data_IF_592958012844
#
_entry.id   IF_592958012844
#
_cell.length_a   1.000
_cell.length_b   1.000
_cell.length_c   1.000
_cell.angle_alpha   90.00
_cell.angle_beta   90.00
_cell.angle_gamma   90.00
#
_symmetry.space_group_name_H-M   'P 1'
#
loop_
_entity.id
_entity.type
_entity.pdbx_description
1 polymer ?
#
# COMPACT_ATOMS: atom_id res chain seq x y z
N UNK A 1 22.79 -14.55 -10.32
CA UNK A 1 22.44 -13.47 -10.03
C UNK A 1 20.98 -13.26 -9.36
N UNK A 2 20.79 -13.60 -8.17
CA UNK A 2 18.94 -13.57 -8.11
C UNK A 2 18.60 -12.19 -7.46
N UNK A 3 17.66 -11.79 -8.19
CA UNK A 3 16.86 -10.47 -7.70
C UNK A 3 15.69 -11.17 -7.43
N UNK A 4 15.07 -10.20 -6.02
CA UNK A 4 13.49 -10.06 -5.67
C UNK A 4 12.65 -8.36 -5.52
N UNK A 5 11.68 -8.91 -6.13
CA UNK A 5 10.86 -7.27 -5.96
C UNK A 5 9.91 -7.76 -4.70
N UNK A 6 9.70 -6.54 -4.22
CA UNK A 6 8.61 -6.30 -3.12
C UNK A 6 8.10 -4.99 -3.51
N UNK A 7 6.39 -5.45 -2.97
CA UNK A 7 5.91 -4.02 -3.14
C UNK A 7 4.77 -3.25 -1.81
N UNK A 8 5.43 -2.19 -1.97
CA UNK A 8 5.18 -1.80 -0.47
C UNK A 8 4.88 -0.50 -0.32
N UNK A 9 3.94 0.22 0.83
CA UNK A 9 3.86 1.38 0.95
C UNK A 9 4.70 2.20 2.02
N UNK A 10 5.37 1.45 3.00
CA UNK A 10 6.13 1.80 4.11
C UNK A 10 5.94 2.79 4.79
N UNK A 11 4.44 2.61 5.38
CA UNK A 11 3.66 3.89 5.73
C UNK A 11 3.37 3.77 7.20
N UNK A 12 4.54 4.20 8.21
CA UNK A 12 5.83 4.12 7.77
C UNK A 12 6.82 3.17 8.01
N UNK A 13 7.87 2.63 7.39
CA UNK A 13 8.71 1.51 7.92
C UNK A 13 8.89 1.06 9.57
N UNK A 14 9.05 -0.23 9.68
CA UNK A 14 8.97 -0.62 10.63
C UNK A 14 9.51 -2.19 10.53
N UNK A 15 10.18 -2.62 11.53
CA UNK A 15 10.55 -3.80 12.13
C UNK A 15 10.01 -4.77 11.45
N UNK A 16 8.67 -5.34 11.12
CA UNK A 16 8.34 -6.32 10.41
C UNK A 16 8.90 -6.08 8.73
N UNK A 17 9.01 -4.73 8.46
CA UNK A 17 9.54 -4.53 6.85
C UNK A 17 11.01 -4.48 6.76
N UNK A 18 11.63 -4.69 7.66
CA UNK A 18 12.98 -5.14 7.72
C UNK A 18 13.08 -6.71 7.76
N UNK A 19 12.50 -7.34 8.29
CA UNK A 19 12.59 -8.60 8.76
C UNK A 19 12.37 -8.70 7.40
N UNK A 20 10.82 -8.59 6.41
CA UNK A 20 10.94 -8.83 5.00
C UNK A 20 11.96 -8.87 4.10
N UNK A 21 12.89 -7.71 3.86
CA UNK A 21 14.08 -7.75 3.28
C UNK A 21 15.18 -8.46 3.34
N UNK A 22 15.42 -8.76 5.03
CA UNK A 22 16.39 -9.45 5.27
C UNK A 22 15.85 -11.01 5.20
N UNK A 23 14.91 -11.24 5.57
CA UNK A 23 14.25 -13.10 5.19
C UNK A 23 14.66 -13.34 3.91
N UNK A 24 14.39 -12.21 3.04
CA UNK A 24 14.41 -12.28 1.25
C UNK A 24 16.03 -12.04 0.61
N UNK A 25 17.04 -11.32 1.43
CA UNK A 25 18.48 -11.84 1.36
C UNK A 25 18.63 -13.02 1.85
N UNK A 26 18.66 -13.07 2.85
CA UNK A 26 19.21 -14.65 3.93
C UNK A 26 18.47 -15.87 3.52
N UNK A 27 17.51 -16.10 3.40
CA UNK A 27 16.81 -17.28 3.29
C UNK A 27 16.21 -17.23 1.92
N UNK A 28 15.82 -16.62 1.04
CA UNK A 28 15.22 -16.33 -0.69
C UNK A 28 16.97 -16.73 -1.07
N UNK A 29 18.12 -16.40 -0.47
CA UNK A 29 18.99 -16.17 -1.11
C UNK A 29 19.13 -14.85 -2.57
N UNK A 30 18.47 -13.74 -2.35
CA UNK A 30 18.56 -12.89 -3.20
C UNK A 30 19.35 -12.04 -3.20
N UNK A 31 20.55 -11.93 -4.16
CA UNK A 31 21.41 -10.97 -4.11
C UNK A 31 21.06 -9.54 -4.01
N UNK A 32 19.83 -9.04 -5.03
CA UNK A 32 19.01 -7.90 -4.67
C UNK A 32 17.93 -7.75 -4.50
N UNK A 33 17.26 -6.92 -3.68
CA UNK A 33 15.90 -6.37 -3.46
C UNK A 33 15.43 -4.95 -4.32
N UNK A 34 14.63 -5.02 -5.01
CA UNK A 34 14.29 -4.07 -5.45
C UNK A 34 12.75 -3.77 -4.95
N UNK A 35 12.75 -2.40 -4.49
CA UNK A 35 11.23 -2.30 -3.70
C UNK A 35 10.13 -1.64 -4.62
N UNK A 36 9.11 -2.07 -5.25
CA UNK A 36 8.13 -0.51 -5.93
C UNK A 36 7.23 -0.34 -4.91
N UNK A 37 7.95 1.14 -4.47
CA UNK A 37 7.34 1.64 -3.43
C UNK A 37 6.06 2.85 -3.73
N UNK A 38 4.90 2.79 -2.88
CA UNK A 38 3.79 4.01 -2.98
C UNK A 38 4.75 5.44 -3.51
N UNK A 39 3.91 6.04 -3.64
CA UNK A 39 4.67 8.26 -3.43
C UNK A 39 4.24 8.36 -2.29
N UNK A 40 4.05 9.80 -2.29
CA UNK A 40 3.50 10.30 -0.89
C UNK A 40 2.40 10.33 -0.52
N UNK A 41 1.34 9.25 -1.61
CA UNK A 41 0.06 9.04 -0.98
C UNK A 41 -0.41 7.22 -1.42
N UNK A 42 -1.22 6.54 -0.33
CA UNK A 42 -0.97 5.69 -0.31
C UNK A 42 -2.63 4.90 -0.42
N UNK A 43 -2.55 3.68 -0.52
CA UNK A 43 -3.76 2.74 -1.12
C UNK A 43 -5.07 3.24 -0.34
N UNK A 44 -4.66 3.47 0.62
CA UNK A 44 -5.87 3.80 1.36
C UNK A 44 -6.55 5.13 1.44
N UNK A 45 -5.81 5.58 0.25
CA UNK A 45 -6.22 7.02 0.06
C UNK A 45 -6.20 8.12 0.50
N UNK A 46 -5.22 7.82 1.20
CA UNK A 46 -4.66 9.26 1.94
C UNK A 46 -3.36 9.61 2.09
N UNK A 47 -2.39 10.53 2.50
CA UNK A 47 -1.01 11.18 2.64
C UNK A 47 -0.62 9.78 3.41
N UNK A 48 0.59 9.68 2.96
CA UNK A 48 2.03 8.85 3.51
C UNK A 48 2.30 9.57 4.79
N UNK A 49 2.31 9.03 5.79
CA UNK A 49 2.73 9.57 7.27
C UNK A 49 3.52 10.91 7.01
N UNK A 50 4.87 9.94 6.34
CA UNK A 50 6.34 10.95 6.20
C UNK A 50 6.10 10.92 4.71
N UNK A 51 7.17 11.94 4.39
CA UNK A 51 7.69 11.99 3.05
C UNK A 51 8.35 10.92 2.39
N UNK A 52 8.33 10.57 0.54
CA UNK A 52 8.43 9.05 -0.22
C UNK A 52 10.12 9.52 0.29
N UNK A 53 10.72 10.57 0.04
CA UNK A 53 12.05 10.78 0.15
C UNK A 53 12.55 10.18 1.38
N UNK A 54 11.82 10.57 3.01
CA UNK A 54 11.79 9.69 4.17
C UNK A 54 12.00 8.17 4.12
N UNK A 55 11.00 7.94 3.23
CA UNK A 55 11.21 6.12 3.55
C UNK A 55 11.31 5.37 2.78
N UNK A 56 12.47 6.51 1.67
CA UNK A 56 13.35 5.66 1.14
C UNK A 56 14.49 5.90 1.48
N UNK A 57 14.94 6.46 2.14
CA UNK A 57 15.90 6.44 2.93
C UNK A 57 16.53 5.67 4.08
N UNK A 58 15.07 5.26 5.08
CA UNK A 58 14.67 4.25 5.84
C UNK A 58 14.98 2.69 4.88
N UNK A 59 14.41 2.37 4.25
CA UNK A 59 14.24 1.21 3.16
C UNK A 59 15.76 0.63 3.28
N UNK A 60 16.46 2.15 2.45
CA UNK A 60 17.74 2.16 1.52
C UNK A 60 18.80 1.15 3.08
N UNK A 61 18.35 2.26 4.21
CA UNK A 61 19.19 1.85 5.36
C UNK A 61 19.09 0.57 6.04
N UNK A 62 17.94 0.17 6.32
CA UNK A 62 17.37 -1.74 6.33
C UNK A 62 18.21 -2.91 5.09
N UNK A 63 18.67 -2.25 3.81
CA UNK A 63 18.89 -3.43 2.72
C UNK A 63 18.61 -3.53 1.57
N UNK A 64 17.14 -2.22 1.61
CA UNK A 64 16.71 -2.20 0.29
C UNK A 64 17.93 -1.89 -0.80
N UNK A 65 17.91 -2.46 -2.14
CA UNK A 65 18.78 -2.17 -2.77
C UNK A 65 18.81 -0.82 -3.74
N UNK A 66 17.32 -1.00 -4.22
CA UNK A 66 17.01 0.06 -5.57
C UNK A 66 15.48 0.35 -4.75
N UNK A 67 14.91 1.65 -4.92
CA UNK A 67 13.44 1.81 -4.57
C UNK A 67 13.21 2.37 -5.52
N UNK A 68 12.13 2.42 -6.49
CA UNK A 68 11.11 2.82 -7.62
C UNK A 68 9.83 3.14 -6.93
N UNK A 69 9.15 4.27 -7.67
CA UNK A 69 8.06 4.97 -7.56
C UNK A 69 7.07 4.42 -8.13
N UNK A 70 5.68 4.03 -7.61
CA UNK A 70 4.36 3.53 -8.38
C UNK A 70 4.13 4.91 -8.26
N UNK A 71 3.56 4.87 -9.73
CA UNK A 71 2.58 6.48 -9.95
C UNK A 71 1.52 6.70 -8.71
N UNK A 72 0.84 7.72 -9.17
CA UNK A 72 0.36 8.14 -8.04
C UNK A 72 -1.20 7.89 -7.89
N UNK A 73 -1.79 7.19 -9.69
CA UNK A 73 -2.84 6.50 -9.76
C UNK A 73 -3.17 5.56 -9.55
N UNK A 74 -1.66 4.73 -9.58
CA UNK A 74 -1.52 3.22 -9.18
C UNK A 74 -1.91 3.13 -7.91
N UNK A 75 -0.63 3.99 -7.00
CA UNK A 75 -0.62 3.51 -5.37
C UNK A 75 -1.97 4.10 -4.87
N UNK A 76 -2.71 4.67 -5.17
CA UNK A 76 -3.86 4.91 -4.61
C UNK A 76 -5.63 4.27 -4.77
N UNK A 77 -5.39 3.26 -5.90
CA UNK A 77 -5.89 2.35 -6.55
C UNK A 77 -6.82 1.11 -5.82
N UNK A 78 -7.83 0.52 -6.36
CA UNK A 78 -8.13 -0.95 -5.70
C UNK A 78 -7.20 -1.35 -5.58
N UNK A 79 -7.09 -2.87 -4.36
CA UNK A 79 -6.40 -3.90 -4.21
C UNK A 79 -5.69 -4.47 -5.61
N UNK A 80 -6.79 -4.59 -6.87
CA UNK A 80 -5.82 -4.86 -7.72
C UNK A 80 -5.56 -4.67 -8.33
N UNK A 81 -5.90 -3.21 -9.21
CA UNK A 81 -5.38 -2.26 -9.73
C UNK A 81 -3.71 -1.69 -9.44
N UNK A 82 -3.50 -1.44 -7.90
CA UNK A 82 -2.26 -1.52 -6.99
C UNK A 82 -1.82 -2.67 -7.52
N UNK A 83 -2.04 -4.02 -7.39
CA UNK A 83 -1.16 -5.28 -7.15
C UNK A 83 -0.62 -5.40 -8.91
N UNK A 84 -1.55 -4.98 -10.00
CA UNK A 84 -1.70 -5.25 -11.48
C UNK A 84 -0.11 -4.08 -11.73
N UNK A 85 -0.90 -2.84 -11.20
CA UNK A 85 0.48 -1.94 -11.72
C UNK A 85 2.00 -2.20 -10.79
N UNK A 86 1.90 -2.51 -9.88
CA UNK A 86 3.21 -3.16 -9.22
C UNK A 86 3.76 -4.08 -9.59
N UNK A 87 3.13 -5.47 -9.66
CA UNK A 87 3.83 -6.72 -10.48
C UNK A 87 4.29 -6.00 -11.64
N UNK A 88 3.57 -5.21 -13.03
CA UNK A 88 3.66 -5.20 -14.03
C UNK A 88 5.23 -4.23 -14.09
N UNK A 89 5.23 -3.41 -13.18
CA UNK A 89 6.20 -2.49 -12.95
C UNK A 89 7.59 -3.41 -12.97
N UNK A 90 7.63 -4.32 -11.90
CA UNK A 90 8.41 -5.34 -11.28
C UNK A 90 9.02 -6.31 -12.49
N UNK A 91 7.93 -6.77 -12.97
CA UNK A 91 8.15 -7.88 -14.72
C UNK A 91 8.74 -7.07 -15.86
N UNK A 92 8.27 -5.55 -15.84
CA UNK A 92 9.01 -4.99 -16.98
C UNK A 92 10.45 -4.69 -16.92
N UNK A 93 11.09 -5.40 -16.11
CA UNK A 93 12.49 -4.58 -15.38
C UNK A 93 13.28 -5.84 -15.98
N UNK A 94 12.49 -7.13 -16.19
CA UNK A 94 13.12 -7.83 -17.18
C UNK A 94 14.03 -8.80 -16.30
N UNK A 95 14.77 -8.56 -14.62
CA UNK A 95 15.71 -9.27 -14.17
C UNK A 95 14.70 -9.42 -12.55
N UNK A 96 13.53 -9.32 -12.39
CA UNK A 96 12.95 -9.61 -11.07
C UNK A 96 12.62 -11.36 -11.45
N UNK A 97 13.51 -11.96 -9.83
CA UNK A 97 12.58 -13.51 -9.98
C UNK A 97 11.48 -14.40 -9.18
N UNK A 98 11.83 -13.60 -7.92
CA UNK A 98 11.21 -13.59 -7.02
C UNK A 98 9.88 -11.89 -6.70
N UNK A 99 8.70 -12.26 -6.29
CA UNK A 99 8.05 -11.22 -5.98
C UNK A 99 7.89 -11.81 -4.31
N UNK A 100 8.71 -11.11 -3.13
CA UNK A 100 8.16 -11.56 -1.94
C UNK A 100 7.38 -10.46 -1.47
N UNK A 101 6.22 -11.20 -0.48
CA UNK A 101 5.03 -10.27 0.32
C UNK A 101 5.46 -10.95 1.49
N UNK A 102 4.11 -10.54 2.02
CA UNK A 102 3.59 -10.90 3.84
C UNK A 102 2.34 -10.94 3.34
N UNK A 103 1.83 -12.07 4.09
CA UNK A 103 0.38 -12.76 4.21
C UNK A 103 0.21 -13.35 5.47
N UNK A 104 -1.13 -12.96 5.79
CA UNK A 104 -1.69 -13.44 7.21
C UNK A 104 -1.35 -15.48 7.08
N UNK A 105 -1.81 -15.87 6.47
CA UNK A 105 -1.73 -17.29 6.03
C UNK A 105 -0.41 -18.01 5.97
N UNK A 106 0.61 -17.16 5.30
CA UNK A 106 1.87 -17.50 4.86
C UNK A 106 1.35 -18.92 3.97
N UNK A 107 0.43 -19.25 3.29
CA UNK A 107 0.56 -20.26 2.53
C UNK A 107 0.32 -20.10 0.96
N UNK A 108 1.38 -20.07 0.20
CA UNK A 108 1.21 -19.39 -1.22
C UNK A 108 0.77 -20.22 -1.93
N UNK A 109 0.63 -21.67 -1.60
CA UNK A 109 -0.26 -22.14 -2.62
C UNK A 109 -2.12 -22.44 -2.85
N UNK A 110 -2.45 -22.00 -1.48
CA UNK A 110 -3.86 -21.39 -1.44
C UNK A 110 -3.59 -20.04 -1.98
N UNK A 111 -2.91 -19.26 -1.87
CA UNK A 111 -3.22 -17.82 -2.58
C UNK A 111 -3.35 -18.04 -4.03
N UNK A 112 -2.36 -18.73 -4.73
CA UNK A 112 -2.23 -18.74 -6.16
C UNK A 112 -3.30 -19.89 -6.74
N UNK A 113 -3.87 -21.09 -5.92
CA UNK A 113 -5.29 -21.80 -6.48
C UNK A 113 -6.03 -20.83 -6.53
N UNK A 114 -6.48 -20.23 -4.97
CA UNK A 114 -7.85 -19.12 -5.30
C UNK A 114 -7.40 -17.76 -6.99
N UNK A 115 -6.04 -17.61 -6.73
CA UNK A 115 -5.93 -16.58 -7.75
C UNK A 115 -6.47 -16.97 -9.38
N UNK A 116 -6.00 -18.37 -9.19
CA UNK A 116 -5.80 -19.16 -10.87
C UNK A 116 -8.01 -19.22 -10.50
N UNK A 117 -8.69 -19.69 -10.10
CA UNK A 117 -10.06 -19.51 -9.83
C UNK A 117 -10.54 -18.11 -10.43
N UNK A 118 -9.91 -17.29 -9.72
CA UNK A 118 -10.72 -15.45 -9.90
C UNK A 118 -10.10 -15.08 -11.34
N UNK A 119 -9.00 -15.55 -11.92
CA UNK A 119 -8.42 -15.73 -13.42
C UNK A 119 -9.29 -15.80 -14.34
N UNK A 120 -9.79 -17.56 -14.20
CA UNK A 120 -10.57 -18.36 -15.36
C UNK A 120 -11.56 -18.47 -15.00
N UNK A 121 -12.29 -17.61 -14.25
CA UNK A 121 -14.05 -17.91 -13.91
C UNK A 121 -14.47 -18.98 -14.32
N UNK A 122 -14.19 -20.20 -13.85
CA UNK A 122 -14.81 -21.32 -14.22
C UNK A 122 -16.33 -20.79 -14.13
N UNK A 123 -17.18 -21.28 -15.41
CA UNK A 123 -18.98 -21.26 -15.47
C UNK A 123 -19.52 -21.62 -13.64
N UNK A 124 -19.15 -22.87 -13.23
CA UNK A 124 -19.84 -23.19 -11.73
C UNK A 124 -19.68 -22.26 -10.88
N UNK A 125 -18.42 -21.63 -10.87
CA UNK A 125 -18.42 -19.85 -10.19
C UNK A 125 -19.05 -18.93 -10.05
N UNK A 126 -19.23 -18.63 -11.70
CA UNK A 126 -19.53 -17.32 -12.18
C UNK A 126 -21.19 -17.57 -11.71
N UNK A 127 -21.76 -19.12 -11.73
CA UNK A 127 -23.32 -18.83 -11.27
C UNK A 127 -23.31 -18.72 -9.78
N UNK A 128 -22.55 -19.48 -9.28
CA UNK A 128 -22.98 -19.04 -7.57
C UNK A 128 -22.20 -17.43 -7.66
N UNK A 129 -21.03 -16.88 -7.77
CA UNK A 129 -21.11 -15.19 -7.62
C UNK A 129 -22.27 -14.65 -8.33
N UNK A 130 -23.04 -14.88 -9.32
CA UNK A 130 -24.41 -14.29 -9.81
C UNK A 130 -25.43 -14.57 -8.94
N UNK A 131 -25.75 -15.71 -8.24
CA UNK A 131 -26.87 -16.05 -7.50
C UNK A 131 -26.55 -15.32 -5.95
N UNK A 132 -24.93 -15.21 -5.41
CA UNK A 132 -25.40 -14.51 -4.36
C UNK A 132 -25.35 -12.92 -4.76
N UNK A 133 -24.85 -12.24 -5.77
CA UNK A 133 -25.26 -11.12 -6.06
C UNK A 133 -26.58 -10.35 -6.25
N UNK A 134 -27.47 -11.60 -6.50
CA UNK A 134 -28.96 -11.63 -7.01
C UNK A 134 -29.55 -11.28 -5.42
N UNK A 135 -29.08 -12.17 -4.54
CA UNK A 135 -29.48 -11.93 -3.36
C UNK A 135 -29.13 -10.16 -2.44
N UNK A 136 -28.80 -9.64 -3.06
CA UNK A 136 -28.45 -8.46 -2.51
C UNK A 136 -26.81 -8.10 -1.76
N UNK A 137 -26.04 -9.13 -1.69
CA UNK A 137 -24.40 -9.22 -1.63
C UNK A 137 -23.88 -8.19 -1.91
N UNK A 138 -23.45 -7.54 -0.90
CA UNK A 138 -21.80 -7.05 -2.02
C UNK A 138 -21.07 -7.52 -2.58
N UNK A 139 -20.28 -7.12 -3.39
CA UNK A 139 -19.55 -8.06 -4.43
C UNK A 139 -18.15 -8.62 -3.37
N UNK A 140 -17.97 -8.24 -2.81
CA UNK A 140 -16.75 -8.84 -2.15
C UNK A 140 -17.10 -9.67 -1.29
N UNK A 141 -18.34 -9.50 -0.41
CA UNK A 141 -19.23 -10.73 0.15
C UNK A 141 -19.72 -11.82 -0.66
N UNK A 142 -20.01 -11.16 -1.70
CA UNK A 142 -20.74 -12.26 -2.64
C UNK A 142 -19.54 -13.28 -3.48
N UNK A 143 -18.23 -12.67 -3.81
CA UNK A 143 -17.03 -13.09 -4.22
C UNK A 143 -16.74 -14.49 -3.22
N UNK A 144 -16.76 -13.91 -1.50
CA UNK A 144 -16.00 -14.85 -0.72
C UNK A 144 -16.78 -15.80 -0.26
N UNK A 145 -18.12 -15.86 -0.66
CA UNK A 145 -19.23 -16.78 -0.51
C UNK A 145 -19.28 -17.85 -1.89
N UNK A 146 -18.89 -17.37 -2.93
CA UNK A 146 -18.55 -17.72 -4.34
C UNK A 146 -17.92 -18.93 -4.23
N UNK A 147 -16.52 -18.30 -3.85
CA UNK A 147 -15.22 -19.31 -3.80
C UNK A 147 -15.79 -20.22 -2.65
N UNK A 148 -16.01 -19.78 -1.44
CA UNK A 148 -16.66 -20.91 -0.43
C UNK A 148 -17.32 -21.98 -0.88
N UNK A 149 -18.23 -21.71 -1.78
CA UNK A 149 -19.32 -22.99 -2.36
C UNK A 149 -18.70 -23.53 -3.38
N UNK A 150 -17.94 -22.59 -4.75
CA UNK A 150 -17.42 -23.78 -5.34
C UNK A 150 -16.51 -24.30 -4.59
N UNK A 151 -15.40 -24.68 -3.57
CA UNK A 151 -14.71 -25.30 -3.33
C UNK A 151 -15.36 -26.75 -2.38
N UNK A 152 -16.19 -26.74 -1.85
CA UNK A 152 -16.80 -27.13 -1.08
C UNK A 152 -17.42 -28.42 -2.16
N UNK A 153 -17.43 -28.17 -3.35
CA UNK A 153 -17.76 -29.11 -4.32
C UNK A 153 -16.93 -29.95 -5.23
N UNK A 154 -16.64 -31.23 -4.83
CA UNK A 154 -15.67 -32.19 -5.04
C UNK A 154 -15.66 -32.15 -6.90
N UNK A 155 -16.76 -32.27 -7.67
CA UNK A 155 -16.73 -32.24 -8.94
C UNK A 155 -16.02 -31.36 -9.44
N UNK A 156 -15.88 -29.77 -8.99
CA UNK A 156 -15.14 -28.78 -9.08
C UNK A 156 -13.70 -28.98 -9.51
N UNK A 157 -13.40 -30.46 -9.36
CA UNK A 157 -11.42 -30.37 -8.91
C UNK A 157 -11.27 -31.91 -10.12
N UNK A 158 -10.14 -32.24 -10.81
CA UNK A 158 -10.27 -33.31 -11.65
C UNK A 158 -8.84 -33.68 -10.87
N UNK A 159 -8.81 -35.04 -10.11
CA UNK A 159 -7.86 -35.98 -9.99
C UNK A 159 -7.60 -36.25 -8.49
N UNK A 160 -7.17 -37.17 -8.26
CA UNK A 160 -6.50 -38.07 -7.09
C UNK A 160 -6.29 -37.47 -5.95
N UNK A 161 -5.89 -35.46 -5.88
CA UNK A 161 -4.96 -34.94 -4.81
C UNK A 161 -6.18 -34.18 -4.25
N UNK A 162 -7.63 -34.44 -4.16
CA UNK A 162 -8.68 -34.41 -3.73
C UNK A 162 -8.47 -34.25 -2.14
N UNK A 163 -8.41 -35.24 -1.25
CA UNK A 163 -8.06 -35.61 -0.35
C UNK A 163 -7.24 -34.89 0.75
N UNK A 164 -6.16 -34.16 0.14
CA UNK A 164 -4.86 -34.16 0.96
C UNK A 164 -4.79 -32.51 1.10
N UNK A 165 -5.24 -31.83 -0.15
CA UNK A 165 -4.87 -30.78 0.18
C UNK A 165 -5.97 -29.82 0.27
N UNK A 166 -7.29 -29.85 -0.27
CA UNK A 166 -8.85 -29.07 -0.24
C UNK A 166 -9.28 -29.18 0.72
N UNK A 167 -9.24 -30.14 1.96
CA UNK A 167 -10.07 -30.25 3.16
C UNK A 167 -9.32 -29.31 4.45
N UNK A 168 -7.75 -28.92 4.21
CA UNK A 168 -7.52 -27.44 5.15
C UNK A 168 -7.58 -26.16 4.41
N UNK A 169 -7.83 -26.51 2.92
CA UNK A 169 -7.83 -24.76 2.19
C UNK A 169 -9.52 -24.74 2.75
N UNK A 170 -10.42 -25.61 2.71
CA UNK A 170 -11.74 -25.75 3.03
C UNK A 170 -12.02 -24.45 3.90
N UNK A 171 -11.67 -24.94 5.23
CA UNK A 171 -11.86 -24.26 6.19
C UNK A 171 -10.85 -22.85 6.56
N UNK A 172 -9.79 -23.28 5.53
CA UNK A 172 -9.60 -21.33 5.10
C UNK A 172 -9.41 -20.67 4.39
N UNK A 173 -10.37 -21.08 3.48
CA UNK A 173 -10.61 -20.35 2.48
C UNK A 173 -11.50 -18.42 3.23
N UNK A 174 -12.74 -18.90 3.60
CA UNK A 174 -13.28 -17.57 4.39
C UNK A 174 -12.13 -16.55 4.95
N UNK A 175 -11.26 -17.51 5.81
CA UNK A 175 -10.05 -16.01 6.77
C UNK A 175 -9.18 -16.04 5.96
N UNK A 176 -8.68 -16.44 4.73
CA UNK A 176 -7.97 -16.01 3.72
C UNK A 176 -8.41 -14.81 3.14
N UNK A 177 -9.92 -14.53 2.80
CA UNK A 177 -10.24 -14.08 1.81
C UNK A 177 -11.41 -12.40 2.92
N UNK A 178 -10.85 -12.50 3.82
CA UNK A 178 -11.16 -11.74 5.01
C UNK A 178 -10.15 -10.95 5.72
N UNK A 179 -8.89 -11.55 5.34
CA UNK A 179 -7.53 -10.59 5.44
C UNK A 179 -6.99 -9.52 4.95
N UNK A 180 -6.69 -8.56 4.99
CA UNK A 180 -6.41 -7.82 3.66
C UNK A 180 -5.13 -7.71 3.25
N UNK A 181 -3.83 -8.77 3.72
CA UNK A 181 -2.94 -9.24 3.51
C UNK A 181 -2.67 -10.48 2.10
N UNK A 182 -3.61 -11.28 2.77
CA UNK A 182 -4.03 -12.32 1.82
C UNK A 182 -4.62 -11.64 0.57
N UNK A 183 -5.78 -11.40 0.85
CA UNK A 183 -6.16 -10.23 -0.38
C UNK A 183 -5.19 -9.99 -1.36
N UNK A 184 -4.22 -9.22 -0.71
CA UNK A 184 -2.99 -8.59 -1.89
C UNK A 184 -2.06 -10.00 -2.09
N UNK A 185 -2.33 -10.36 -1.30
CA UNK A 185 -1.34 -11.71 -2.12
C UNK A 185 -2.05 -12.22 -3.24
N UNK A 186 -3.40 -13.04 -2.86
CA UNK A 186 -4.29 -13.08 -4.18
C UNK A 186 -4.38 -12.49 -5.06
N UNK A 187 -3.94 -11.00 -5.45
CA UNK A 187 -4.28 -10.44 -6.20
C UNK A 187 -2.72 -9.90 -6.80
N UNK A 188 -1.93 -10.18 -6.01
CA UNK A 188 -0.28 -10.26 -7.12
C UNK A 188 -0.43 -11.49 -7.66
N UNK A 189 -0.98 -12.96 -7.43
CA UNK A 189 -0.86 -14.02 -8.21
C UNK A 189 -1.88 -13.96 -9.37
N UNK A 190 -3.04 -13.14 -9.05
CA UNK A 190 -3.75 -12.67 -10.59
C UNK A 190 -3.00 -12.02 -11.17
N UNK A 191 -2.04 -10.90 -10.45
CA UNK A 191 -1.53 -10.15 -11.65
C UNK A 191 -0.31 -11.08 -12.13
N UNK A 192 0.97 -11.82 -11.46
CA UNK A 192 1.70 -12.58 -12.44
C UNK A 192 1.06 -13.44 -13.32
N UNK A 193 -0.51 -14.47 -12.82
CA UNK A 193 -1.39 -14.68 -14.05
C UNK A 193 -1.25 -14.17 -15.30
N UNK A 194 -1.99 -12.87 -15.63
CA UNK A 194 -2.41 -12.51 -16.33
C UNK A 194 -1.52 -11.82 -17.06
N UNK A 195 -0.28 -11.78 -16.54
CA UNK A 195 1.14 -11.03 -17.21
C UNK A 195 1.63 -11.83 -17.96
N UNK A 196 1.28 -13.79 -17.57
CA UNK A 196 1.99 -14.19 -17.91
C UNK A 196 3.67 -14.60 -17.70
N UNK A 197 3.50 -13.84 -16.31
CA UNK A 197 5.20 -13.30 -15.55
C UNK A 197 5.83 -14.55 -15.14
N UNK A 198 7.25 -14.82 -15.51
CA UNK A 198 7.91 -15.64 -14.71
C UNK A 198 8.32 -15.90 -13.62
N UNK A 199 8.19 -14.21 -12.91
CA UNK A 199 8.14 -13.75 -11.53
C UNK A 199 7.55 -14.88 -10.28
N UNK A 200 8.42 -15.21 -9.81
CA UNK A 200 8.27 -16.52 -8.42
C UNK A 200 7.61 -16.00 -7.49
N UNK A 201 6.08 -16.28 -6.95
CA UNK A 201 5.70 -15.25 -5.96
C UNK A 201 5.75 -16.13 -4.51
N UNK A 202 6.33 -15.71 -3.56
CA UNK A 202 6.82 -15.94 -2.34
C UNK A 202 6.30 -15.16 -1.09
N UNK A 203 5.71 -16.00 -0.45
CA UNK A 203 5.11 -15.05 0.99
C UNK A 203 5.78 -15.73 2.20
N UNK A 204 5.73 -14.94 2.86
CA UNK A 204 5.92 -14.55 4.50
C UNK A 204 5.45 -14.90 5.36
N UNK A 205 4.92 -15.82 6.01
CA UNK A 205 3.75 -15.91 7.34
C UNK A 205 4.04 -14.00 8.47
N UNK A 206 2.86 -13.37 8.33
CA UNK A 206 3.17 -12.23 9.15
C UNK A 206 2.94 -12.68 11.09
N UNK A 207 4.12 -12.71 11.16
CA UNK A 207 4.63 -12.85 12.94
C UNK A 207 4.21 -11.80 13.58
N UNK A 208 2.56 -11.34 14.62
CA UNK A 208 2.24 -10.56 15.25
C UNK A 208 1.11 -9.52 15.54
N UNK A 209 0.97 -8.57 15.93
CA UNK A 209 -0.40 -7.99 16.11
C UNK A 209 -1.62 -8.28 14.87
N UNK A 210 -2.47 -8.57 14.94
CA UNK A 210 -3.79 -8.61 13.74
C UNK A 210 -3.78 -7.50 13.50
N UNK A 211 -4.27 -6.93 12.19
CA UNK A 211 -4.55 -6.20 11.22
C UNK A 211 -5.11 -4.47 12.15
N UNK A 212 -6.39 -5.06 12.87
CA UNK A 212 -7.16 -4.53 13.23
C UNK A 212 -6.90 -4.31 14.67
N UNK A 213 -5.61 -4.38 15.76
CA UNK A 213 -5.34 -4.19 16.43
C UNK A 213 -4.34 -2.80 16.59
N UNK A 214 -5.50 -1.72 17.61
CA UNK A 214 -4.44 -0.42 17.11
C UNK A 214 -3.47 -0.15 18.96
N UNK A 215 -3.28 -1.13 19.66
CA UNK A 215 -2.46 -0.92 20.66
C UNK A 215 -1.60 -1.46 20.63
N UNK A 216 -0.44 -0.71 21.12
CA UNK A 216 0.93 -1.35 21.15
C UNK A 216 1.25 -2.12 22.60
N UNK A 217 1.54 -3.30 22.87
CA UNK A 217 1.72 -4.30 23.97
C UNK A 217 2.72 -3.33 24.25
N UNK A 218 2.63 -3.30 25.89
CA UNK A 218 3.35 -2.12 26.85
C UNK A 218 4.33 -3.43 27.52
N UNK A 219 5.48 -3.39 27.40
CA UNK A 219 6.38 -4.38 27.76
C UNK A 219 6.25 -4.46 28.96
N UNK A 220 5.76 -4.67 29.77
CA UNK A 220 5.98 -5.46 31.36
C UNK A 220 5.80 -6.39 31.99
N UNK A 221 6.12 -7.63 31.39
CA UNK A 221 5.34 -8.57 32.08
C UNK A 221 6.35 -9.88 31.58
N UNK A 222 7.91 -9.40 32.52
CA UNK A 222 8.66 -10.21 33.02
C UNK A 222 7.60 -11.66 33.90
N UNK A 223 7.02 -12.35 33.33
CA UNK A 223 7.14 -13.94 34.00
C UNK A 223 7.69 -14.54 34.09
N UNK A 224 8.82 -14.54 34.96
CA UNK A 224 10.02 -15.45 35.05
C UNK A 224 9.69 -17.54 34.45
N UNK A 225 9.86 -17.79 33.28
CA UNK A 225 10.05 -19.35 33.53
C UNK A 225 11.17 -18.99 32.13
N UNK A 226 12.91 -19.80 32.57
CA UNK A 226 13.97 -19.97 31.90
C UNK A 226 13.40 -21.15 31.26
N UNK A 227 12.86 -21.66 30.37
CA UNK A 227 12.77 -22.63 28.86
C UNK A 227 12.38 -22.26 27.88
N UNK A 228 12.94 -21.65 26.98
CA UNK A 228 12.36 -21.53 25.33
C UNK A 228 13.05 -20.21 24.77
N UNK A 229 14.26 -20.78 24.26
CA UNK A 229 14.53 -19.46 23.09
C UNK A 229 13.23 -19.80 22.39
N UNK A 230 12.69 -18.72 22.02
CA UNK A 230 11.55 -18.35 20.64
C UNK A 230 11.79 -16.98 21.00
N UNK A 231 12.66 -16.14 20.88
CA UNK A 231 12.20 -14.67 21.15
C UNK A 231 10.88 -14.20 19.73
N UNK A 232 9.54 -14.42 20.35
CA UNK A 232 8.67 -13.89 19.39
C UNK A 232 9.07 -12.02 19.57
N UNK A 233 9.42 -11.68 18.58
CA UNK A 233 9.61 -10.40 18.62
C UNK A 233 8.26 -9.96 17.91
N UNK A 234 7.30 -9.61 18.99
CA UNK A 234 5.86 -8.89 18.31
C UNK A 234 6.49 -7.70 17.41
N UNK A 235 5.65 -7.65 16.23
CA UNK A 235 5.81 -6.23 15.26
C UNK A 235 4.66 -5.55 15.29
N UNK A 236 4.42 -4.25 16.08
CA UNK A 236 3.62 -3.41 15.69
C UNK A 236 3.28 -3.06 14.48
N UNK A 237 1.90 -3.03 13.94
CA UNK A 237 1.37 -2.98 12.32
C UNK A 237 1.92 -0.97 11.98
N UNK A 238 1.62 -0.66 11.32
CA UNK A 238 2.17 0.85 10.75
C UNK A 238 1.18 1.11 11.19
N UNK A 239 -0.26 0.70 11.03
CA UNK A 239 -1.47 1.43 11.51
C UNK A 239 -1.70 1.72 13.10
N UNK A 240 -0.99 0.99 13.39
CA UNK A 240 -0.67 1.16 15.49
C UNK A 240 0.16 2.19 15.74
N UNK A 241 1.92 2.24 14.90
CA UNK A 241 2.30 2.89 14.82
C UNK A 241 1.59 4.53 14.99
N UNK A 242 0.97 4.93 13.59
CA UNK A 242 0.34 5.74 12.83
C UNK A 242 -0.50 6.29 14.21
N UNK A 243 -1.67 5.58 14.48
CA UNK A 243 -2.21 5.89 15.67
C UNK A 243 -1.87 6.76 16.66
N UNK A 244 -0.37 6.17 17.47
CA UNK A 244 0.12 6.50 18.49
C UNK A 244 0.62 8.29 18.13
N UNK A 245 0.87 8.18 17.15
CA UNK A 245 1.54 9.80 16.56
C UNK A 245 0.42 10.42 16.65
N UNK A 246 -0.62 10.51 16.24
CA UNK A 246 -1.64 11.06 15.85
C UNK A 246 -2.60 11.39 17.25
N UNK A 247 -2.39 10.39 18.39
CA UNK A 247 -3.39 10.35 19.64
C UNK A 247 -2.39 10.26 20.79
N UNK A 248 -0.88 11.04 20.73
CA UNK A 248 -0.28 10.65 22.11
C UNK A 248 -1.36 10.81 23.33
N UNK A 249 -1.03 9.61 23.76
CA UNK A 249 -1.88 9.68 25.10
C UNK A 249 -2.59 8.69 25.56
N UNK A 250 -2.87 8.30 24.63
CA UNK A 250 -4.10 6.59 24.72
C UNK A 250 -5.30 7.05 25.19
N UNK A 251 -5.96 8.33 25.35
CA UNK A 251 -7.29 8.98 25.75
C UNK A 251 -8.32 8.74 24.09
N UNK A 252 -9.59 8.30 24.19
CA UNK A 252 -10.70 8.58 23.34
C UNK A 252 -11.14 9.80 23.56
N UNK A 253 -10.13 11.11 23.72
CA UNK A 253 -11.42 12.29 23.29
C UNK A 253 -11.11 12.70 22.32
N UNK A 254 -12.37 12.98 21.79
CA UNK A 254 -12.59 13.57 20.71
C UNK A 254 -11.82 15.18 20.82
N UNK A 255 -10.54 15.15 20.54
CA UNK A 255 -10.01 16.22 20.02
C UNK A 255 -10.45 16.82 18.95
N UNK A 256 -10.97 17.66 18.54
CA UNK A 256 -11.35 18.32 17.47
C UNK A 256 -9.88 19.11 17.08
N UNK A 257 -9.28 18.99 16.05
CA UNK A 257 -8.03 19.17 15.91
C UNK A 257 -7.72 20.45 15.59
N UNK A 258 -7.02 21.11 16.00
CA UNK A 258 -6.94 22.81 16.19
C UNK A 258 -6.26 22.50 15.43
N UNK A 259 -6.48 23.03 13.81
CA UNK A 259 -5.72 23.54 12.69
C UNK A 259 -4.37 24.17 13.42
N UNK A 260 -4.25 25.56 14.23
CA UNK A 260 -3.46 26.29 15.03
C UNK A 260 -2.51 25.23 16.30
N UNK A 261 -2.64 23.93 16.43
CA UNK A 261 -2.55 23.65 17.84
C UNK A 261 -0.77 22.55 16.88
N UNK A 262 0.14 23.27 17.35
CA UNK A 262 1.41 22.24 17.11
C UNK A 262 1.58 21.39 17.54
N UNK A 263 1.33 20.21 16.98
CA UNK A 263 1.80 18.93 17.10
C UNK A 263 3.06 18.63 18.45
N UNK A 264 2.38 18.24 19.65
CA UNK A 264 3.25 18.23 20.50
C UNK A 264 4.42 17.11 20.23
N UNK A 265 5.37 17.35 20.48
CA UNK A 265 6.83 16.51 20.04
C UNK A 265 6.02 15.22 20.76
N UNK A 266 6.09 13.87 20.69
CA UNK A 266 5.54 12.66 21.49
C UNK A 266 6.32 12.74 22.40
N UNK A 267 5.47 12.27 23.58
CA UNK A 267 6.06 12.13 25.31
C UNK A 267 7.09 11.24 24.92
N UNK A 268 8.05 11.12 26.37
CA UNK A 268 8.58 10.26 26.32
C UNK A 268 8.38 8.79 26.04
N UNK A 269 7.22 8.19 26.32
CA UNK A 269 6.92 7.10 26.45
C UNK A 269 6.28 6.55 24.89
N UNK A 270 5.63 7.53 24.47
CA UNK A 270 5.25 7.46 22.68
C UNK A 270 6.77 7.37 21.87
N UNK A 271 7.70 7.83 22.33
CA UNK A 271 9.10 8.03 21.68
C UNK A 271 9.70 6.82 22.15
N UNK A 272 9.67 6.06 23.01
CA UNK A 272 10.22 4.98 23.50
C UNK A 272 9.31 3.62 22.78
N UNK A 273 8.33 3.99 22.94
CA UNK A 273 7.82 2.53 22.11
C UNK A 273 8.06 2.84 20.42
N UNK A 274 7.79 3.78 19.70
CA UNK A 274 8.28 3.94 18.31
C UNK A 274 9.90 3.60 18.37
N UNK A 275 10.97 3.64 19.21
CA UNK A 275 12.13 3.30 19.06
C UNK A 275 12.18 2.36 19.08
N UNK A 276 11.28 1.07 20.02
CA UNK A 276 11.30 -0.06 19.80
C UNK A 276 10.49 -1.12 18.28
N UNK A 277 9.60 -0.04 17.77
CA UNK A 277 9.43 -0.75 16.64
C UNK A 277 9.78 0.02 15.13
N UNK A 278 10.69 0.47 15.11
CA UNK A 278 11.29 0.87 13.95
C UNK A 278 12.86 0.73 14.18
N UNK A 279 13.38 0.24 13.06
CA UNK A 279 14.71 -0.39 13.10
C UNK A 279 15.77 0.52 13.24
N UNK A 280 16.86 0.35 14.28
CA UNK A 280 17.92 1.96 14.64
C UNK A 280 18.32 2.42 13.34
N UNK A 281 18.37 1.76 12.25
CA UNK A 281 19.42 2.85 11.12
C UNK A 281 18.08 3.70 10.67
N UNK A 282 16.69 3.02 10.42
CA UNK A 282 16.03 3.82 10.33
C UNK A 282 15.16 4.94 10.83
N UNK A 283 15.42 4.83 12.27
CA UNK A 283 14.88 5.46 13.42
C UNK A 283 15.10 6.83 13.60
N UNK A 284 16.60 6.90 13.26
CA UNK A 284 17.36 8.17 12.94
C UNK A 284 16.98 9.88 12.22
N UNK A 285 16.47 8.85 10.96
CA UNK A 285 15.78 9.76 10.01
C UNK A 285 13.77 9.68 10.26
N UNK A 286 13.69 8.70 10.80
CA UNK A 286 12.35 9.02 10.96
C UNK A 286 12.01 10.00 11.87
N UNK A 287 12.84 10.21 13.47
CA UNK A 287 12.76 10.78 14.06
C UNK A 287 13.27 12.31 13.72
N UNK A 288 14.16 12.33 13.13
CA UNK A 288 14.51 13.81 12.46
C UNK A 288 12.90 14.26 11.80
N UNK A 289 12.46 13.96 11.04
CA UNK A 289 11.09 13.73 10.63
C UNK A 289 9.82 14.30 10.94
N UNK A 290 9.80 13.90 12.10
CA UNK A 290 8.54 13.73 13.12
C UNK A 290 9.34 14.86 14.12
N UNK A 291 10.79 15.22 14.99
CA UNK A 291 10.82 16.45 15.36
C UNK A 291 10.92 17.61 14.68
N UNK A 292 10.78 17.60 13.19
CA UNK A 292 10.94 18.63 12.30
C UNK A 292 9.21 19.22 12.42
N UNK A 293 8.54 18.28 12.68
CA UNK A 293 7.03 18.23 11.80
C UNK A 293 6.90 17.68 10.90
N UNK A 294 7.50 16.99 9.84
CA UNK A 294 7.71 16.80 8.47
C UNK A 294 6.90 15.52 8.69
N UNK A 295 5.29 15.31 8.96
CA UNK A 295 4.21 14.62 8.79
C UNK A 295 2.87 15.04 8.33
N UNK A 296 2.60 14.33 7.32
CA UNK A 296 1.20 14.94 7.28
C UNK A 296 -0.61 13.65 7.27
N UNK A 297 -1.25 14.38 7.84
CA UNK A 297 -2.38 13.08 8.03
C UNK A 297 -3.89 13.46 7.12
N UNK A 298 -4.52 12.89 7.48
CA UNK A 298 -5.95 12.87 6.06
C UNK A 298 -6.32 14.48 6.62
N UNK A 299 -6.56 15.02 7.78
CA UNK A 299 -7.25 15.81 7.50
C UNK A 299 -6.19 17.38 7.09
N UNK A 300 -5.11 17.00 6.96
CA UNK A 300 -4.09 17.97 6.27
C UNK A 300 -4.53 18.39 4.88
N UNK A 301 -5.71 17.55 4.49
CA UNK A 301 -6.45 18.06 2.93
C UNK A 301 -7.90 18.82 3.10
N UNK A 302 -7.82 18.98 3.84
CA UNK A 302 -9.42 19.47 4.40
C UNK A 302 -9.73 20.90 3.57
N UNK A 303 -8.76 21.63 3.87
CA UNK A 303 -9.09 23.25 2.90
C UNK A 303 -9.12 22.95 1.35
N UNK A 304 -8.54 21.83 0.73
CA UNK A 304 -8.32 21.66 -0.44
C UNK A 304 -9.52 20.99 -0.89
N UNK A 305 -10.06 20.02 0.20
CA UNK A 305 -11.12 18.94 -0.06
C UNK A 305 -12.57 19.96 -0.44
N UNK A 306 -12.61 20.94 0.81
CA UNK A 306 -13.31 22.09 0.90
C UNK A 306 -13.48 22.89 -0.66
N UNK A 307 -11.96 22.89 -1.07
CA UNK A 307 -12.46 24.23 -2.36
C UNK A 307 -12.33 22.85 -3.47
N UNK A 308 -12.12 22.07 -3.82
CA UNK A 308 -12.18 20.95 -4.67
C UNK A 308 -13.81 20.87 -4.78
N UNK A 309 -14.83 20.57 -3.23
CA UNK A 309 -15.70 20.23 -4.00
C UNK A 309 -16.94 21.43 -4.03
N UNK A 310 -16.62 22.27 -3.82
CA UNK A 310 -17.19 23.80 -4.10
C UNK A 310 -17.05 24.21 -5.69
N UNK A 311 -16.45 23.34 -6.40
CA UNK A 311 -16.11 23.75 -7.54
C UNK A 311 -17.34 22.46 -8.31
N UNK A 312 -17.19 21.39 -7.91
CA UNK A 312 -17.98 20.59 -8.56
C UNK A 312 -18.99 20.30 -8.50
N UNK A 313 -19.54 19.57 -9.86
CA UNK A 313 -21.43 19.04 -9.86
C UNK A 313 -21.01 17.77 -10.11
N UNK A 314 -22.40 16.86 -9.87
CA UNK A 314 -22.88 15.75 -10.14
C UNK A 314 -21.84 14.73 -11.49
N UNK A 315 -21.92 15.50 -12.02
CA UNK A 315 -21.43 15.12 -13.73
C UNK A 315 -19.79 15.27 -13.71
N UNK A 316 -19.16 16.34 -13.31
CA UNK A 316 -17.78 16.22 -13.12
C UNK A 316 -17.14 15.33 -12.27
N UNK A 317 -17.70 14.77 -11.29
CA UNK A 317 -17.68 14.18 -9.88
C UNK A 317 -17.36 13.06 -10.18
N UNK A 318 -18.96 12.59 -10.98
CA UNK A 318 -18.67 11.04 -11.35
C UNK A 318 -17.74 10.59 -12.54
N UNK A 319 -16.54 11.85 -13.37
CA UNK A 319 -15.72 11.27 -13.93
C UNK A 319 -14.07 10.98 -13.17
N UNK A 320 -14.07 10.87 -11.89
CA UNK A 320 -13.03 10.87 -10.86
C UNK A 320 -12.47 9.40 -10.89
N UNK A 321 -11.98 8.71 -10.52
CA UNK A 321 -11.92 7.56 -10.59
C UNK A 321 -12.10 7.14 -9.00
N UNK A 322 -12.79 6.03 -8.76
CA UNK A 322 -13.66 5.60 -7.64
C UNK A 322 -15.10 6.31 -7.30
N UNK A 323 -15.62 7.28 -7.94
CA UNK A 323 -16.45 8.12 -7.19
C UNK A 323 -17.56 7.38 -8.52
N UNK A 324 -18.28 7.04 -8.09
CA UNK A 324 -19.81 6.62 -8.50
C UNK A 324 -20.55 7.58 -8.80
N UNK A 325 -21.61 7.84 -9.96
CA UNK A 325 -22.41 8.56 -9.84
C UNK A 325 -23.77 8.69 -8.04
N UNK A 326 -24.08 7.46 -7.91
CA UNK A 326 -24.82 7.66 -6.37
C UNK A 326 -23.66 8.20 -5.58
N UNK A 327 -22.17 8.08 -5.60
CA UNK A 327 -21.72 8.82 -4.59
C UNK A 327 -21.31 10.13 -4.78
N UNK A 328 -21.18 10.61 -5.93
CA UNK A 328 -21.09 11.84 -6.59
C UNK A 328 -22.53 13.00 -5.97
N UNK A 329 -23.81 12.30 -6.43
CA UNK A 329 -25.04 13.14 -5.89
C UNK A 329 -24.72 12.80 -4.09
N UNK A 330 -24.86 11.93 -3.74
CA UNK A 330 -24.53 11.82 -2.49
C UNK A 330 -23.77 13.03 -1.61
N UNK A 331 -22.36 13.78 -2.30
CA UNK A 331 -21.34 14.33 -1.95
C UNK A 331 -21.98 15.67 -2.12
N UNK A 332 -22.94 15.93 -3.01
CA UNK A 332 -23.55 17.37 -3.64
C UNK A 332 -24.57 17.34 -2.54
N UNK A 333 -25.49 16.72 -2.28
CA UNK A 333 -26.77 16.89 -1.00
C UNK A 333 -25.99 16.53 0.49
N UNK A 334 -24.88 16.49 0.65
CA UNK A 334 -24.39 16.31 1.82
C UNK A 334 -23.05 17.45 1.96
N UNK A 335 -22.88 18.20 1.28
CA UNK A 335 -21.53 18.97 0.58
C UNK A 335 -21.54 19.83 1.78
N UNK A 336 -22.86 20.54 2.71
CA UNK A 336 -22.75 21.72 3.67
C UNK A 336 -22.69 20.71 5.18
N UNK A 337 -22.02 19.67 5.09
CA UNK A 337 -21.65 18.44 6.31
C UNK A 337 -20.21 18.16 5.67
N UNK A 338 -19.97 18.47 5.27
CA UNK A 338 -18.57 17.93 4.58
C UNK A 338 -17.23 19.25 5.34
N UNK A 339 -17.01 18.85 6.47
CA UNK A 339 -16.34 19.73 6.92
C UNK A 339 -14.82 19.31 7.13
N UNK A 340 -14.80 18.48 7.56
CA UNK A 340 -13.14 17.63 7.25
C UNK A 340 -13.09 16.54 6.41
N UNK A 341 -11.66 16.06 5.91
CA UNK A 341 -11.21 14.95 5.44
C UNK A 341 -12.04 13.68 5.61
N UNK A 342 -12.14 13.83 7.27
CA UNK A 342 -11.86 12.34 8.36
C UNK A 342 -14.01 11.94 8.48
N UNK A 343 -14.28 13.31 8.85
CA UNK A 343 -15.59 13.47 8.65
C UNK A 343 -16.28 13.32 7.19
N UNK A 344 -15.82 13.88 6.36
CA UNK A 344 -16.65 13.51 5.31
C UNK A 344 -16.70 11.87 4.69
N UNK A 345 -15.69 11.41 5.30
CA UNK A 345 -15.70 9.99 4.69
C UNK A 345 -16.57 9.12 5.78
N UNK A 346 -17.05 9.48 6.97
CA UNK A 346 -17.95 8.94 7.92
C UNK A 346 -18.96 9.21 7.46
N UNK A 347 -19.91 10.67 7.42
CA UNK A 347 -20.68 10.90 6.63
C UNK A 347 -20.93 10.31 5.20
N UNK A 348 -19.97 10.09 4.61
CA UNK A 348 -20.47 9.83 3.14
C UNK A 348 -20.88 8.02 3.37
N UNK A 349 -20.13 7.51 3.95
CA UNK A 349 -20.25 6.09 4.60
C UNK A 349 -21.65 5.35 4.45
N UNK A 350 -21.69 3.94 3.68
CA UNK A 350 -22.75 3.11 3.39
C UNK A 350 -22.53 1.51 3.61
N UNK A 351 -23.57 1.09 3.72
CA UNK A 351 -23.43 -0.41 3.92
C UNK A 351 -22.23 -0.56 2.71
N UNK A 352 -22.89 -0.27 1.29
CA UNK A 352 -22.01 -0.76 0.24
C UNK A 352 -20.74 0.12 -0.44
N UNK A 353 -20.89 1.28 0.31
CA UNK A 353 -19.86 2.21 0.13
C UNK A 353 -18.35 2.07 1.43
N UNK A 354 -17.61 1.18 1.28
CA UNK A 354 -16.32 1.09 2.18
C UNK A 354 -15.73 2.55 2.94
N UNK A 355 -15.54 2.38 3.83
CA UNK A 355 -14.75 4.06 4.21
C UNK A 355 -13.14 4.26 3.21
N UNK A 356 -12.61 3.10 2.86
CA UNK A 356 -11.36 3.26 1.91
C UNK A 356 -11.73 3.77 0.72
N UNK A 357 -12.88 3.27 0.49
CA UNK A 357 -13.37 3.48 -1.20
C UNK A 357 -13.61 4.43 -1.16
N UNK A 358 -14.04 5.28 0.04
CA UNK A 358 -14.83 6.91 -0.31
C UNK A 358 -13.27 7.27 0.06
N UNK A 359 -12.48 7.57 1.07
CA UNK A 359 -11.10 8.02 0.90
C UNK A 359 -10.32 8.30 0.03
N UNK A 360 -10.11 7.28 -0.96
CA UNK A 360 -9.80 6.90 -2.41
C UNK A 360 -10.57 8.09 -3.23
N UNK A 361 -11.86 7.68 -3.24
CA UNK A 361 -12.57 8.76 -4.10
C UNK A 361 -12.41 10.37 -3.57
N UNK A 362 -12.59 10.60 -2.57
CA UNK A 362 -11.88 12.01 -1.76
C UNK A 362 -10.38 12.37 -2.29
N UNK A 363 -9.63 11.62 -2.04
CA UNK A 363 -8.48 11.73 -2.34
C UNK A 363 -8.45 12.10 -4.17
N UNK A 364 -8.91 11.35 -4.99
CA UNK A 364 -8.76 11.40 -6.18
C UNK A 364 -9.43 12.49 -6.92
N UNK A 365 -10.32 13.54 -6.37
CA UNK A 365 -11.02 14.61 -6.70
C UNK A 365 -9.61 15.68 -6.09
N UNK A 366 -9.03 15.33 -4.93
CA UNK A 366 -7.85 16.46 -4.93
C UNK A 366 -7.24 16.39 -5.78
N UNK A 367 -7.22 14.82 -6.15
CA UNK A 367 -5.46 14.77 -7.08
C UNK A 367 -5.70 14.98 -8.59
N UNK A 368 -6.94 15.17 -8.75
CA UNK A 368 -7.59 14.82 -10.08
C UNK A 368 -6.87 13.94 -10.89
N UNK A 369 -7.32 12.37 -10.44
CA UNK A 369 -7.56 11.43 -11.04
C UNK A 369 -8.85 11.06 -11.83
N UNK A 370 -8.27 10.58 -12.36
CA UNK A 370 -9.86 10.35 -13.49
C UNK A 370 -9.62 8.65 -13.84
N UNK A 371 -8.62 8.09 -14.31
CA UNK A 371 -8.20 6.81 -14.56
C UNK A 371 -7.04 6.16 -13.73
N UNK A 372 -6.99 5.34 -13.54
CA UNK A 372 -5.38 4.53 -13.82
C UNK A 372 -4.68 3.24 -14.40
N UNK A 373 -3.51 3.71 -14.92
CA UNK A 373 -3.17 2.59 -16.19
C UNK A 373 -3.60 1.28 -15.76
N UNK A 374 -3.62 0.29 -16.80
CA UNK A 374 -3.31 -0.93 -16.29
C UNK A 374 -1.79 -1.57 -16.11
N UNK A 375 -0.53 -0.84 -16.74
CA UNK A 375 0.55 -1.18 -16.60
C UNK A 375 0.94 0.13 -16.43
N UNK A 376 2.42 0.02 -15.64
CA UNK A 376 2.87 1.28 -15.39
C UNK A 376 4.04 1.24 -16.55
N UNK A 377 4.12 2.50 -17.13
CA UNK A 377 4.92 2.55 -18.69
C UNK A 377 6.75 2.86 -18.21
N UNK A 378 6.96 3.49 -17.43
CA UNK A 378 7.89 3.56 -16.87
C UNK A 378 8.67 3.40 -15.59
N UNK A 379 10.16 3.17 -15.06
CA UNK A 379 10.14 3.23 -14.21
C UNK A 379 10.91 4.45 -13.31
N UNK A 380 10.58 4.27 -12.50
CA UNK A 380 11.38 5.99 -11.83
C UNK A 380 11.79 5.45 -10.68
N UNK A 381 13.22 5.96 -10.53
CA UNK A 381 14.23 5.57 -9.30
C UNK A 381 14.11 6.89 -8.57
N UNK A 382 13.85 6.28 -7.23
CA UNK A 382 13.72 7.17 -6.13
C UNK A 382 15.40 7.43 -5.36
N UNK A 383 15.59 5.95 -5.06
CA UNK A 383 17.14 5.49 -4.74
C UNK A 383 17.95 4.49 -5.01
N UNK A 384 18.66 4.57 -4.40
CA UNK A 384 19.55 3.09 -4.72
C UNK A 384 20.91 3.16 -3.44
N UNK A 385 21.40 1.95 -3.60
CA UNK A 385 22.54 1.75 -2.75
C UNK A 385 23.91 1.94 -3.54
N UNK A 386 24.93 2.90 -3.61
CA UNK A 386 26.09 2.61 -4.14
C UNK A 386 26.86 2.04 -5.10
N UNK A 387 26.30 1.08 -4.15
CA UNK A 387 27.47 -0.49 -3.83
C UNK A 387 26.19 -1.50 -5.24
N UNK A 388 24.88 -1.43 -5.33
CA UNK A 388 24.11 -2.36 -6.28
C UNK A 388 23.76 -0.84 -7.35
N UNK A 389 24.60 -0.62 -7.67
CA UNK A 389 25.05 0.28 -9.33
C UNK A 389 24.49 -0.01 -10.46
N UNK A 390 25.62 -1.84 -10.46
CA UNK A 390 25.17 -2.56 -11.36
C UNK A 390 24.11 -2.90 -11.75
N UNK A 391 22.79 -2.87 -10.93
CA UNK A 391 21.01 -3.27 -11.18
C UNK A 391 20.72 -2.19 -12.10
N UNK A 392 21.05 -0.61 -11.70
CA UNK A 392 20.61 0.20 -13.11
C UNK A 392 20.92 -0.27 -14.12
N UNK A 393 22.66 -1.11 -14.55
CA UNK A 393 23.06 -0.92 -16.24
C UNK A 393 22.29 -2.29 -16.30
N UNK A 394 21.74 -3.12 -15.45
CA UNK A 394 20.89 -4.37 -15.59
C UNK A 394 19.81 -4.18 -16.59
N UNK A 395 18.89 -3.12 -15.03
CA UNK A 395 17.78 -2.79 -15.86
C UNK A 395 17.49 -2.21 -17.11
N UNK A 396 18.43 -1.14 -17.58
CA UNK A 396 18.85 -0.58 -18.54
C UNK A 396 18.64 -1.58 -20.20
N UNK A 397 19.85 -2.68 -19.60
CA UNK A 397 19.83 -3.68 -20.90
C UNK A 397 18.59 -4.57 -21.02
N UNK A 398 17.79 -4.80 -19.87
CA UNK A 398 16.39 -5.89 -20.18
C UNK A 398 15.20 -5.35 -19.53
N UNK A 399 14.98 -3.89 -19.60
CA UNK A 399 13.50 -3.45 -19.62
C UNK A 399 12.98 -3.17 -20.20
N UNK A 400 11.47 -3.58 -20.61
CA UNK A 400 10.96 -3.27 -21.49
C UNK A 400 10.58 -2.14 -21.49
N UNK A 401 10.52 -1.13 -20.64
CA UNK A 401 10.01 0.29 -20.10
C UNK A 401 11.41 1.13 -20.02
N UNK A 402 11.26 2.33 -20.13
CA UNK A 402 11.97 3.20 -19.42
C UNK A 402 12.59 3.38 -18.36
N UNK A 403 13.86 3.65 -17.83
CA UNK A 403 14.31 3.57 -16.78
C UNK A 403 14.69 5.09 -16.39
N UNK A 404 14.01 5.66 -15.15
CA UNK A 404 13.86 7.62 -15.30
C UNK A 404 14.74 7.66 -14.14
N UNK A 405 15.79 8.17 -13.84
CA UNK A 405 16.42 8.61 -12.73
C UNK A 405 16.24 10.57 -12.74
N UNK A 406 16.38 11.15 -13.33
CA UNK A 406 16.22 12.60 -14.05
C UNK A 406 14.88 12.96 -14.44
N UNK A 407 13.76 13.63 -13.75
CA UNK A 407 12.74 14.17 -14.40
C UNK A 407 12.52 14.89 -15.27
N UNK A 408 14.17 15.92 -15.21
CA UNK A 408 14.23 16.42 -16.67
C UNK A 408 14.43 16.01 -18.01
N UNK A 409 14.83 14.91 -18.03
CA UNK A 409 14.81 13.90 -19.19
C UNK A 409 13.86 12.83 -19.73
N UNK A 410 12.82 12.69 -18.68
CA UNK A 410 11.44 11.79 -18.72
C UNK A 410 10.61 12.54 -20.28
N UNK A 411 11.08 13.57 -19.81
CA UNK A 411 9.46 14.06 -21.42
C UNK A 411 10.25 13.64 -22.85
N UNK A 412 11.52 13.49 -22.84
CA UNK A 412 12.09 12.86 -24.31
C UNK A 412 12.29 11.25 -24.15
N UNK A 413 11.40 10.15 -22.96
CA UNK A 413 11.79 9.15 -22.86
C UNK A 413 10.49 8.25 -22.64
N UNK A 414 9.49 8.92 -22.74
CA UNK A 414 8.11 9.12 -22.73
C UNK A 414 7.24 9.35 -23.84
N UNK A 415 6.03 8.34 -24.46
CA UNK A 415 5.03 8.93 -24.81
C UNK A 415 3.85 10.12 -23.84
N UNK A 416 2.96 10.40 -24.68
CA UNK A 416 1.83 11.23 -24.43
C UNK A 416 1.28 10.57 -23.04
N UNK A 417 0.96 9.20 -23.01
CA UNK A 417 0.74 8.65 -22.03
C UNK A 417 1.45 8.48 -20.39
N UNK A 418 2.31 8.09 -20.63
CA UNK A 418 3.42 7.96 -19.77
C UNK A 418 3.97 9.42 -19.25
N UNK A 419 3.91 10.67 -19.78
CA UNK A 419 4.16 11.95 -19.42
C UNK A 419 3.50 12.14 -18.83
N UNK A 420 1.63 12.33 -19.11
CA UNK A 420 0.86 12.79 -18.04
C UNK A 420 0.08 12.17 -17.02
N UNK A 421 0.80 10.46 -16.86
CA UNK A 421 0.94 9.79 -15.62
C UNK A 421 2.13 10.52 -14.58
N UNK A 422 2.97 10.60 -15.32
CA UNK A 422 4.41 11.19 -14.44
C UNK A 422 3.85 12.59 -13.93
N UNK A 423 3.54 13.48 -14.59
CA UNK A 423 2.72 14.54 -14.27
C UNK A 423 1.90 14.42 -13.55
N UNK A 424 0.75 13.75 -13.25
CA UNK A 424 -0.05 13.20 -12.25
C UNK A 424 0.59 13.07 -10.97
N UNK A 425 1.98 12.42 -11.17
CA UNK A 425 2.61 12.08 -9.95
C UNK A 425 4.01 13.38 -9.40
N UNK A 426 4.14 13.57 -9.97
CA UNK A 426 4.47 14.63 -9.87
C UNK A 426 4.31 16.15 -9.14
N UNK A 427 3.00 16.15 -9.71
CA UNK A 427 1.93 17.19 -9.03
C UNK A 427 1.17 16.56 -7.92
N UNK A 428 1.34 15.85 -7.44
CA UNK A 428 1.15 15.01 -6.21
C UNK A 428 2.03 14.87 -5.02
N UNK A 429 3.15 14.68 -5.67
CA UNK A 429 4.53 15.29 -4.81
C UNK A 429 4.77 16.60 -4.44
N UNK A 430 4.48 17.38 -5.04
CA UNK A 430 4.40 18.78 -4.72
C UNK A 430 3.27 19.20 -4.42
N UNK A 431 2.33 19.11 -4.04
CA UNK A 431 0.70 18.92 -3.19
C UNK A 431 1.08 18.75 -2.19
N UNK A 432 1.54 17.23 -1.74
CA UNK A 432 2.15 17.26 -0.55
C UNK A 432 3.40 17.27 0.22
N UNK A 433 4.54 17.72 -0.65
CA UNK A 433 5.73 19.03 -0.09
C UNK A 433 5.13 20.72 0.19
N UNK A 434 3.73 21.24 -0.81
CA UNK A 434 3.45 22.26 -0.46
C UNK A 434 3.24 22.34 0.90
N UNK A 435 1.86 21.09 1.56
CA UNK A 435 1.58 20.93 2.61
C UNK A 435 2.44 21.09 3.51
N UNK A 436 3.50 20.17 3.90
CA UNK A 436 4.53 20.36 4.54
C UNK A 436 4.70 21.55 4.69
N UNK A 437 5.84 22.47 3.66
CA UNK A 437 6.03 23.55 4.12
C UNK A 437 4.80 24.91 4.92
N UNK A 438 3.58 24.62 4.50
CA UNK A 438 2.57 25.22 4.88
C UNK A 438 2.43 25.20 6.66
N UNK A 439 2.53 23.63 6.61
CA UNK A 439 2.71 23.25 8.18
C UNK A 439 4.16 23.90 9.04
N UNK A 440 5.24 23.92 8.45
CA UNK A 440 6.53 23.93 9.32
C UNK A 440 7.10 25.03 8.72
N UNK A 441 6.72 25.96 7.85
CA UNK A 441 7.65 27.11 7.11
C UNK A 441 8.71 26.70 6.55
N UNK A 442 8.83 25.75 6.35
CA UNK A 442 10.13 25.38 5.23
C UNK A 442 10.15 25.87 3.94
N UNK A 443 11.03 26.19 3.12
CA UNK A 443 11.33 26.64 1.71
C UNK A 443 10.73 25.38 1.12
N UNK A 444 9.55 26.02 -0.49
CA UNK A 444 9.39 24.78 -0.84
C UNK A 444 10.41 24.47 -1.65
N UNK A 445 10.31 23.09 -2.14
CA UNK A 445 11.34 22.23 -3.06
C UNK A 445 10.56 21.50 -3.96
N UNK A 446 10.48 21.91 -5.44
CA UNK A 446 9.91 21.15 -6.60
C UNK A 446 10.35 19.84 -6.70
N UNK A 447 9.48 18.52 -6.68
CA UNK A 447 9.77 17.59 -7.10
C UNK A 447 10.98 17.08 -7.80
N UNK A 448 10.88 18.24 -9.00
CA UNK A 448 12.18 17.48 -10.43
C UNK A 448 13.56 18.35 -9.84
N UNK A 449 13.41 19.30 -8.58
CA UNK A 449 14.38 20.00 -7.88
C UNK A 449 15.20 18.94 -6.73
N UNK A 450 14.86 17.59 -6.62
CA UNK A 450 15.06 16.98 -5.46
C UNK A 450 15.56 15.73 -6.20
N UNK A 451 16.98 15.51 -5.39
CA UNK A 451 17.99 14.33 -5.80
C UNK A 451 17.16 12.74 -5.49
N UNK A 452 18.19 12.32 -6.35
CA UNK A 452 17.68 11.01 -5.75
C UNK A 452 18.41 10.27 -4.17
N UNK A 453 18.08 9.97 -3.68
CA UNK A 453 18.95 8.99 -2.67
C UNK A 453 20.05 7.95 -3.05
N UNK A 454 20.78 8.25 -2.36
CA UNK A 454 21.88 7.59 -2.98
C UNK A 454 22.89 7.36 -1.73
N UNK A 455 22.87 6.15 -1.32
CA UNK A 455 23.49 5.61 0.20
C UNK A 455 25.09 4.62 -0.51
#
# INVERSE_FOLDING_TARGET
MKTAGIIAEYNPFHKGHEYQIRYTKEKLKADYVIVAMSGDYVQRGTPALISKHTRVEMALRCGADLVLEMPVSISTASAEAFAMGGVSLLDSLGIVDILCFGSESGEISALKELAQILVEEPEEYKKLLKSFLSEGLTFPAARSQALTEYFKNPRNFSGDDFDGVLTPLLNEVTQILNTPNNILGIEYCKALLRLNSRICPVTIRREGMGYHETTVPEGDSASSSPDLQSSTDFFASATAIRSLIQNPGGGHSEAISDINNPVRNPDTKTANILSSQIPPDAFYVFKKALDSGEFLTENSLDSILSYCLMKENVESLSSYMDVSEDLARRIINQQNLLLSFSQSVSVLKTRELTQKRIQRALLHIILNIHTAPTQIPFARVLGFRRESSELLSRIKQHSRIPLITKLADAQNLLDSEGNQILSETVFSSNLYEKLLCLKTGRKFCHESQKQLIIL
#
